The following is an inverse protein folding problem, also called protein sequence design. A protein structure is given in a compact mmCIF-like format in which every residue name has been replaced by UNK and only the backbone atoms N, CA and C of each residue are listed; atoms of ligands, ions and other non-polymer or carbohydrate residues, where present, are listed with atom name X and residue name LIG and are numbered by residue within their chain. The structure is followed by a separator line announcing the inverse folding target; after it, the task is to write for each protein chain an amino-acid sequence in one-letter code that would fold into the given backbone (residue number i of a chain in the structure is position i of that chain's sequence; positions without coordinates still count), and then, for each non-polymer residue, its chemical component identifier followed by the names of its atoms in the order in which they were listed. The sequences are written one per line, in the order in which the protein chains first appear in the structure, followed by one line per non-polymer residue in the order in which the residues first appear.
data_IF_472696686636
#
_entry.id   IF_472696686636
#
_cell.length_a   1.000
_cell.length_b   1.000
_cell.length_c   1.000
_cell.angle_alpha   90.00
_cell.angle_beta   90.00
_cell.angle_gamma   90.00
#
_symmetry.space_group_name_H-M   'P 1'
#
loop_
_entity.id
_entity.type
_entity.pdbx_description
1 polymer ?
#
# COMPACT_ATOMS: atom_id res chain seq x y z
N UNK A 1 13.74 8.03 9.30
CA UNK A 1 15.41 8.60 9.97
C UNK A 1 15.83 8.55 11.32
N UNK A 2 16.65 7.32 11.54
CA UNK A 2 17.16 6.88 12.65
C UNK A 2 17.96 8.23 13.33
N UNK A 3 17.71 8.32 15.02
CA UNK A 3 18.35 9.34 15.34
C UNK A 3 18.70 8.46 16.70
N UNK A 4 20.05 7.75 16.58
CA UNK A 4 20.69 8.02 17.90
C UNK A 4 21.53 8.66 18.45
N UNK A 5 21.47 8.89 19.96
CA UNK A 5 21.97 10.26 20.67
C UNK A 5 22.11 9.25 22.21
N UNK A 6 23.43 9.55 21.91
CA UNK A 6 24.19 9.02 23.69
C UNK A 6 24.92 10.26 23.80
N UNK A 7 24.56 10.48 25.65
CA UNK A 7 25.29 11.59 25.81
C UNK A 7 25.03 11.76 27.27
N UNK A 8 26.07 12.28 28.00
CA UNK A 8 26.01 12.50 29.40
C UNK A 8 25.49 13.73 29.28
N UNK A 9 24.60 13.74 29.65
CA UNK A 9 23.71 15.41 30.61
C UNK A 9 24.27 15.22 31.77
N UNK A 10 24.07 16.64 32.38
CA UNK A 10 24.64 17.48 33.22
C UNK A 10 22.99 16.86 34.74
N UNK A 11 23.45 16.51 35.43
CA UNK A 11 22.34 16.13 36.49
C UNK A 11 21.23 17.12 36.32
N UNK A 12 19.77 16.77 36.27
CA UNK A 12 19.05 17.89 36.08
C UNK A 12 18.99 18.56 34.69
N UNK A 13 19.51 18.09 33.37
CA UNK A 13 19.62 18.77 32.42
C UNK A 13 19.22 17.81 31.13
N UNK A 14 18.74 18.45 30.45
CA UNK A 14 18.05 17.22 29.24
C UNK A 14 18.90 17.31 27.99
N UNK A 15 18.91 16.64 27.63
CA UNK A 15 19.55 16.46 26.14
C UNK A 15 18.57 16.06 24.93
N UNK A 16 18.42 16.44 24.02
CA UNK A 16 17.89 17.02 22.88
C UNK A 16 18.51 16.51 21.42
N UNK A 17 18.05 16.31 20.38
CA UNK A 17 17.78 15.72 19.18
C UNK A 17 17.01 16.92 18.21
N UNK A 18 17.13 18.05 17.41
CA UNK A 18 16.58 18.41 16.53
C UNK A 18 16.77 17.70 15.16
N UNK A 19 15.37 17.42 14.64
CA UNK A 19 15.34 16.73 13.56
C UNK A 19 14.16 17.46 12.20
N UNK A 20 14.67 18.31 11.30
CA UNK A 20 13.99 18.92 10.41
C UNK A 20 13.33 18.15 9.34
N UNK A 21 11.85 18.35 9.24
CA UNK A 21 10.88 17.44 8.60
C UNK A 21 10.79 18.38 7.28
N UNK A 22 10.53 17.92 6.48
CA UNK A 22 9.92 18.69 5.03
C UNK A 22 9.73 18.23 3.88
N UNK A 23 8.48 18.43 3.30
CA UNK A 23 7.54 17.92 2.45
C UNK A 23 8.27 18.46 0.73
N UNK A 24 8.64 17.85 0.00
CA UNK A 24 8.40 18.46 -1.31
C UNK A 24 7.46 17.29 -2.18
N UNK A 25 6.52 18.19 -3.06
CA UNK A 25 5.61 17.78 -4.20
C UNK A 25 5.78 18.21 -5.23
N UNK A 26 5.63 16.93 -6.25
CA UNK A 26 5.90 17.19 -7.70
C UNK A 26 4.99 17.65 -8.30
N UNK A 27 4.76 18.36 -9.18
CA UNK A 27 4.06 19.28 -9.89
C UNK A 27 2.15 18.37 -10.40
N UNK A 28 1.40 18.79 -9.69
CA UNK A 28 0.25 18.23 -9.80
C UNK A 28 -0.08 17.30 -8.65
N UNK A 29 0.72 16.59 -7.55
CA UNK A 29 0.35 15.92 -6.37
C UNK A 29 -0.64 16.48 -5.87
N UNK A 30 -1.63 16.02 -5.18
CA UNK A 30 -2.54 16.13 -3.60
C UNK A 30 -1.90 16.06 -2.71
N UNK A 31 -1.45 16.65 -1.98
CA UNK A 31 -1.38 16.02 -0.24
C UNK A 31 -2.51 15.68 0.48
N UNK A 32 -2.77 15.00 0.88
CA UNK A 32 -3.62 14.83 1.68
C UNK A 32 -3.69 14.86 3.45
N UNK A 33 -2.11 14.27 3.96
CA UNK A 33 -1.59 14.82 5.08
C UNK A 33 -0.24 14.09 5.49
N UNK A 34 0.35 14.23 6.34
CA UNK A 34 0.87 13.40 7.31
C UNK A 34 1.31 12.82 8.24
N UNK A 35 1.55 11.76 9.12
CA UNK A 35 1.78 10.97 9.74
C UNK A 35 3.33 10.84 10.85
N UNK A 36 2.98 11.19 11.88
CA UNK A 36 4.80 11.22 12.62
C UNK A 36 4.68 9.82 13.09
N UNK A 37 5.03 8.55 13.16
CA UNK A 37 5.30 8.28 13.95
C UNK A 37 6.79 7.83 14.98
N UNK A 38 6.97 7.83 16.06
CA UNK A 38 8.39 8.04 16.95
C UNK A 38 7.75 7.06 17.55
N UNK A 39 9.17 5.96 17.25
CA UNK A 39 9.31 4.82 18.10
C UNK A 39 10.55 5.24 18.60
N UNK A 40 11.03 4.36 20.18
CA UNK A 40 12.19 4.27 20.90
C UNK A 40 12.29 3.01 20.14
N UNK A 41 14.01 2.95 20.38
CA UNK A 41 14.57 1.93 19.79
C UNK A 41 13.93 0.68 19.89
N UNK A 42 14.80 -0.22 19.49
CA UNK A 42 14.17 -1.82 19.17
C UNK A 42 14.21 -2.53 20.66
N UNK A 43 14.85 -1.96 21.95
CA UNK A 43 14.58 -2.19 23.20
C UNK A 43 13.30 -1.23 23.59
N UNK A 44 13.30 -0.16 23.16
CA UNK A 44 12.24 1.01 23.92
C UNK A 44 13.14 1.88 25.12
N UNK A 45 14.19 1.61 24.89
CA UNK A 45 15.17 2.04 26.32
C UNK A 45 15.07 3.40 26.16
N UNK A 46 14.71 4.07 27.42
CA UNK A 46 14.98 5.76 28.03
C UNK A 46 15.70 5.58 29.53
N UNK A 47 16.54 6.90 29.95
CA UNK A 47 16.83 7.10 30.98
C UNK A 47 16.01 8.43 31.70
N UNK A 48 15.26 8.09 32.84
CA UNK A 48 14.50 8.92 33.84
C UNK A 48 12.86 9.55 33.22
N UNK A 49 13.24 10.00 31.57
CA UNK A 49 11.76 10.56 31.24
C UNK A 49 11.74 11.14 29.74
N UNK A 50 11.04 11.67 29.41
CA UNK A 50 11.00 12.13 27.78
C UNK A 50 10.60 13.29 27.51
N UNK A 51 11.22 14.20 26.58
CA UNK A 51 11.08 15.22 26.13
C UNK A 51 10.00 15.23 24.56
N UNK A 52 9.55 15.68 24.19
CA UNK A 52 9.32 15.95 22.88
C UNK A 52 8.68 17.58 22.52
N UNK A 53 8.99 18.31 21.52
CA UNK A 53 8.57 19.40 21.06
C UNK A 53 8.12 19.64 19.81
N UNK A 54 7.43 20.25 19.30
CA UNK A 54 7.07 20.85 17.96
C UNK A 54 7.59 22.47 17.82
N UNK A 55 7.77 22.83 16.78
CA UNK A 55 8.49 24.31 17.07
C UNK A 55 9.11 25.18 17.84
N UNK A 56 9.77 24.26 18.91
CA UNK A 56 10.19 24.64 20.18
C UNK A 56 8.77 24.39 21.19
N UNK A 57 7.52 24.17 21.19
CA UNK A 57 6.41 24.09 22.01
C UNK A 57 6.55 22.67 22.39
N UNK A 58 6.60 22.55 23.89
CA UNK A 58 6.96 21.52 24.82
C UNK A 58 5.27 20.91 24.23
N UNK A 59 5.12 19.03 24.34
CA UNK A 59 3.91 18.91 23.92
C UNK A 59 4.01 17.58 25.16
N UNK A 60 5.11 17.21 25.26
CA UNK A 60 5.57 16.36 26.27
C UNK A 60 6.68 16.49 26.78
N UNK A 61 6.30 16.21 28.39
CA UNK A 61 7.63 16.43 29.21
C UNK A 61 6.93 15.89 30.70
N UNK A 62 8.25 15.06 30.98
CA UNK A 62 8.18 13.92 32.28
C UNK A 62 9.28 13.65 32.45
N UNK A 63 9.69 13.33 34.15
CA UNK A 63 10.86 12.86 34.70
C UNK A 63 10.42 11.60 35.74
N UNK A 64 11.75 11.48 36.42
CA UNK A 64 11.67 10.50 37.35
C UNK A 64 10.96 10.69 38.07
N UNK A 65 10.33 12.07 38.74
CA UNK A 65 9.71 12.37 40.08
C UNK A 65 8.49 12.20 40.27
N UNK A 66 8.04 12.64 38.01
CA UNK A 66 6.45 11.99 38.25
C UNK A 66 5.88 10.84 38.08
N UNK A 67 6.87 9.73 38.17
CA UNK A 67 7.00 7.89 38.17
C UNK A 67 6.81 7.56 39.12
N UNK A 68 8.22 8.29 39.92
CA UNK A 68 8.93 7.00 41.44
C UNK A 68 8.31 7.17 41.93
N UNK A 69 7.04 7.66 42.45
CA UNK A 69 6.00 7.59 44.16
C UNK A 69 4.67 7.30 43.34
N UNK A 70 4.61 6.94 42.36
CA UNK A 70 3.32 6.33 42.14
C UNK A 70 3.20 5.12 41.72
N UNK A 71 2.03 4.17 42.75
CA UNK A 71 2.40 3.13 42.96
C UNK A 71 2.53 1.70 41.70
N UNK A 72 1.76 2.19 41.15
CA UNK A 72 1.29 1.24 39.49
C UNK A 72 2.99 1.05 38.78
N UNK A 73 4.14 2.07 39.36
CA UNK A 73 5.05 1.76 39.03
C UNK A 73 6.43 1.66 39.98
N UNK A 74 5.87 1.28 41.14
CA UNK A 74 6.54 0.44 42.62
C UNK A 74 6.89 -1.19 42.44
N UNK A 75 7.30 -1.80 43.52
CA UNK A 75 7.56 -3.47 43.55
C UNK A 75 6.18 -3.56 43.34
N UNK A 76 5.62 -4.84 42.90
CA UNK A 76 4.68 -5.62 42.48
C UNK A 76 3.64 -4.49 41.88
N UNK A 77 3.80 -3.31 41.14
CA UNK A 77 2.97 -2.62 40.36
C UNK A 77 2.74 -2.60 39.39
N UNK A 78 1.67 -2.04 38.57
CA UNK A 78 0.94 -2.00 36.91
C UNK A 78 2.07 -2.49 36.03
N UNK A 79 3.25 -1.42 36.26
CA UNK A 79 4.59 -1.14 34.97
C UNK A 79 5.83 -2.21 35.48
N UNK A 80 5.52 -2.36 36.42
CA UNK A 80 6.77 -3.58 36.98
C UNK A 80 6.78 -4.82 36.08
N UNK A 81 7.28 -5.00 35.25
CA UNK A 81 6.56 -6.37 34.12
C UNK A 81 7.38 -7.24 34.49
N UNK A 82 8.73 -7.03 35.20
CA UNK A 82 9.45 -8.25 35.59
C UNK A 82 9.62 -8.81 37.22
N UNK A 83 8.86 -7.78 38.00
CA UNK A 83 8.16 -8.08 39.48
C UNK A 83 9.75 -8.28 39.87
N UNK A 84 10.89 -7.14 39.39
CA UNK A 84 12.15 -7.31 40.63
C UNK A 84 12.30 -6.24 41.22
N UNK A 85 11.46 -5.33 41.50
CA UNK A 85 12.08 -4.04 42.25
C UNK A 85 10.46 -2.63 41.69
N UNK A 86 11.59 -2.33 40.90
CA UNK A 86 10.52 -1.17 39.99
C UNK A 86 10.25 -0.59 39.25
N UNK A 87 9.71 -0.17 38.14
CA UNK A 87 9.50 0.27 36.79
C UNK A 87 10.66 0.91 36.28
N UNK A 88 11.80 0.15 35.67
CA UNK A 88 13.08 0.69 35.18
C UNK A 88 13.28 0.43 33.58
N UNK A 89 12.64 1.98 33.25
CA UNK A 89 12.89 2.46 31.23
C UNK A 89 14.31 2.50 31.15
N UNK A 90 15.02 2.28 31.85
CA UNK A 90 16.55 2.30 31.27
C UNK A 90 16.80 0.83 31.03
N UNK A 91 16.30 -0.48 31.56
CA UNK A 91 16.63 -1.72 31.61
C UNK A 91 15.55 -2.40 30.69
N UNK A 92 14.45 -1.08 29.88
CA UNK A 92 13.99 -1.55 28.59
C UNK A 92 12.50 -2.01 29.10
N UNK A 93 12.61 -2.28 30.69
CA UNK A 93 11.55 -2.77 31.27
C UNK A 93 9.86 -2.68 30.95
N UNK A 94 9.54 -3.62 29.90
CA UNK A 94 7.58 -2.93 29.74
C UNK A 94 7.68 -3.12 28.13
N UNK A 95 9.18 -2.72 27.93
CA UNK A 95 9.39 -2.23 25.95
C UNK A 95 8.61 -1.23 25.58
N UNK A 96 8.95 0.24 26.22
CA UNK A 96 8.05 1.25 26.15
C UNK A 96 7.98 1.48 24.74
N UNK A 97 6.51 2.00 23.87
CA UNK A 97 6.56 2.56 23.20
C UNK A 97 5.77 4.11 23.10
N UNK A 98 6.95 4.80 23.04
CA UNK A 98 5.88 6.58 22.55
C UNK A 98 5.28 6.25 21.24
N UNK A 99 3.89 6.70 21.38
CA UNK A 99 3.06 6.33 20.28
C UNK A 99 2.30 8.17 20.14
N UNK A 100 2.80 8.42 18.69
CA UNK A 100 1.58 10.16 18.39
C UNK A 100 1.44 9.93 17.49
N UNK A 101 0.08 9.98 17.51
CA UNK A 101 -0.80 9.86 16.58
C UNK A 101 -2.12 10.40 16.86
N UNK A 102 -3.01 11.00 15.80
CA UNK A 102 -4.57 11.21 15.35
C UNK A 102 -4.24 12.80 16.84
N UNK A 103 -3.26 13.29 16.95
CA UNK A 103 -3.09 14.58 18.33
C UNK A 103 -3.06 13.78 19.52
N UNK A 104 -2.61 12.47 19.25
CA UNK A 104 -2.80 11.86 20.94
C UNK A 104 -1.48 11.86 21.13
N UNK A 105 -0.49 11.99 22.38
CA UNK A 105 0.46 11.20 22.68
C UNK A 105 0.06 9.84 23.76
N UNK A 106 1.02 8.84 23.54
CA UNK A 106 0.48 7.62 24.80
C UNK A 106 2.19 7.24 25.09
N UNK A 107 2.22 6.49 26.43
CA UNK A 107 3.35 5.83 26.34
C UNK A 107 2.92 4.55 26.75
N UNK A 108 3.17 3.34 25.54
CA UNK A 108 2.10 2.21 25.93
C UNK A 108 3.67 1.62 26.15
N UNK A 109 3.01 1.08 27.53
CA UNK A 109 4.00 -0.38 28.12
C UNK A 109 3.47 -1.59 28.60
N UNK A 110 4.33 -2.61 27.94
CA UNK A 110 3.88 -4.09 29.13
C UNK A 110 3.50 -4.17 30.33
N UNK A 111 2.43 -4.25 30.74
CA UNK A 111 1.84 -4.55 31.89
C UNK A 111 1.57 -5.87 32.88
N UNK A 112 1.97 -6.10 33.85
CA UNK A 112 2.37 -7.23 34.58
C UNK A 112 1.35 -8.04 34.36
N UNK A 113 0.11 -7.82 33.19
CA UNK A 113 -1.15 -8.98 33.07
C UNK A 113 -0.77 -9.15 31.49
N UNK A 114 0.54 -8.81 31.10
CA UNK A 114 0.75 -9.07 29.88
C UNK A 114 0.23 -7.86 28.59
N UNK A 115 -0.66 -6.85 28.93
CA UNK A 115 -1.38 -5.87 27.66
C UNK A 115 -0.59 -4.76 28.38
N UNK A 116 -0.18 -4.12 27.11
CA UNK A 116 -0.12 -3.03 26.39
C UNK A 116 -0.94 -1.63 27.35
N UNK A 117 -0.79 -0.37 28.33
CA UNK A 117 -1.18 0.56 28.54
C UNK A 117 -0.73 1.75 28.78
N UNK A 118 -1.44 2.76 28.43
CA UNK A 118 -0.98 3.82 28.76
C UNK A 118 -0.37 4.52 29.82
N UNK A 119 1.09 4.64 30.14
CA UNK A 119 1.53 4.60 31.77
C UNK A 119 1.22 6.30 31.71
N UNK A 120 0.99 6.87 30.62
CA UNK A 120 1.36 8.70 31.06
C UNK A 120 0.26 8.62 31.75
N UNK A 121 -0.78 8.18 32.25
CA UNK A 121 -2.14 8.35 32.67
C UNK A 121 -2.23 8.05 34.24
N UNK A 122 -1.01 7.50 34.60
CA UNK A 122 -0.80 6.93 35.75
C UNK A 122 0.57 7.57 36.25
N UNK A 123 1.05 8.49 35.97
CA UNK A 123 2.13 9.77 36.54
C UNK A 123 1.13 10.96 37.35
N UNK A 124 2.41 11.13 37.89
CA UNK A 124 1.68 12.31 39.02
C UNK A 124 2.04 13.67 38.44
N UNK A 125 1.08 13.94 37.74
CA UNK A 125 0.59 15.37 37.05
C UNK A 125 0.75 17.00 38.48
N UNK A 126 0.77 16.47 39.17
CA UNK A 126 1.02 17.29 40.01
C UNK A 126 2.47 18.03 40.17
N UNK A 127 3.56 17.37 39.78
CA UNK A 127 4.95 17.79 39.87
C UNK A 127 5.17 18.44 38.92
N UNK A 128 6.22 19.79 39.15
CA UNK A 128 6.48 20.61 38.16
C UNK A 128 7.40 20.11 37.05
N UNK A 129 6.98 20.98 35.74
CA UNK A 129 7.52 20.82 34.35
C UNK A 129 6.63 19.45 33.94
N UNK A 130 5.74 19.00 34.30
CA UNK A 130 4.75 18.06 34.00
C UNK A 130 4.27 18.42 32.30
N UNK A 131 4.32 17.97 31.43
CA UNK A 131 3.54 18.66 30.18
C UNK A 131 2.98 17.43 29.56
N UNK A 132 1.68 17.79 29.11
CA UNK A 132 1.05 16.45 28.17
C UNK A 132 -0.20 17.47 27.59
N UNK A 133 0.32 17.56 26.01
CA UNK A 133 -0.97 18.28 25.11
C UNK A 133 -1.54 17.49 24.80
N UNK A 134 -2.85 17.51 24.87
CA UNK A 134 -3.92 16.71 24.25
C UNK A 134 -4.67 17.53 22.80
N UNK A 135 -3.88 18.31 22.40
CA UNK A 135 -3.95 18.61 20.84
C UNK A 135 -2.70 19.49 20.43
N UNK A 136 -2.59 19.46 19.22
CA UNK A 136 -0.98 19.66 18.71
C UNK A 136 -1.25 19.28 16.93
N UNK A 137 -0.61 20.30 16.28
CA UNK A 137 -0.69 20.34 14.89
C UNK A 137 1.03 20.79 13.93
N UNK A 138 0.61 20.21 13.43
CA UNK A 138 2.36 20.45 12.37
C UNK A 138 2.38 20.21 11.20
N UNK A 139 2.76 20.68 10.26
CA UNK A 139 2.90 21.08 8.83
C UNK A 139 3.80 20.62 7.87
N UNK A 140 3.81 19.29 7.12
CA UNK A 140 4.92 18.76 6.61
C UNK A 140 5.03 19.18 5.32
N UNK A 141 4.28 20.26 4.94
CA UNK A 141 4.14 21.07 3.63
C UNK A 141 5.15 22.05 3.62
N UNK A 142 4.72 22.85 4.52
CA UNK A 142 5.62 24.18 5.35
C UNK A 142 7.45 23.71 6.36
N UNK A 143 6.80 22.70 6.66
CA UNK A 143 7.86 21.99 7.24
C UNK A 143 8.09 22.62 8.73
N UNK A 144 8.62 21.65 9.66
CA UNK A 144 8.80 21.51 11.10
C UNK A 144 10.21 20.99 11.57
N UNK A 145 10.43 22.07 12.76
CA UNK A 145 11.24 21.53 13.72
C UNK A 145 10.77 20.33 14.76
N UNK A 146 10.98 19.38 15.15
CA UNK A 146 11.04 18.07 15.77
C UNK A 146 12.44 18.35 16.94
N UNK A 147 11.77 18.21 18.23
CA UNK A 147 12.46 17.78 19.20
C UNK A 147 12.31 16.91 19.76
N UNK A 148 13.20 16.20 20.32
CA UNK A 148 12.86 14.67 20.69
C UNK A 148 14.01 14.61 21.87
N UNK A 149 13.95 14.01 22.97
CA UNK A 149 15.17 13.76 24.10
C UNK A 149 14.76 13.27 25.59
N UNK A 150 15.84 13.00 26.23
CA UNK A 150 15.71 12.13 27.27
C UNK A 150 15.72 13.06 28.46
N UNK A 151 15.03 12.96 29.33
CA UNK A 151 15.34 13.57 30.77
C UNK A 151 16.25 13.16 31.85
N UNK A 152 17.38 13.47 31.84
CA UNK A 152 17.99 12.75 33.28
C UNK A 152 18.04 13.36 34.36
N UNK A 153 16.93 12.84 35.33
CA UNK A 153 16.74 13.60 36.57
C UNK A 153 17.97 12.55 37.69
N UNK A 154 18.24 11.66 37.59
CA UNK A 154 19.84 10.48 37.62
C UNK A 154 20.53 11.15 38.00
N UNK A 155 21.77 10.75 38.89
CA UNK A 155 23.18 10.85 38.52
C UNK A 155 23.42 9.49 37.52
N UNK A 156 24.17 9.79 36.43
CA UNK A 156 24.64 8.98 35.48
C UNK A 156 24.59 9.33 34.32
N UNK A 157 25.24 8.80 32.99
CA UNK A 157 24.75 9.18 31.41
C UNK A 157 23.62 8.63 30.72
N UNK A 158 22.90 9.54 30.54
CA UNK A 158 21.38 9.51 29.37
C UNK A 158 21.95 8.98 27.80
N UNK A 159 20.91 8.19 27.71
CA UNK A 159 20.92 7.79 26.49
C UNK A 159 19.28 7.70 25.76
N UNK A 160 19.05 8.07 24.49
CA UNK A 160 17.65 7.64 23.82
C UNK A 160 18.41 7.14 22.82
N UNK A 161 17.77 6.08 22.37
CA UNK A 161 17.69 5.39 20.81
C UNK A 161 16.10 5.65 20.50
N UNK A 162 16.27 6.62 19.28
CA UNK A 162 14.90 6.08 19.45
C UNK A 162 15.10 6.63 17.03
N UNK A 163 13.67 5.92 16.67
CA UNK A 163 13.16 5.79 15.46
C UNK A 163 12.30 6.97 14.71
N UNK A 164 12.45 7.96 13.90
CA UNK A 164 11.02 8.85 13.99
C UNK A 164 10.98 8.59 11.95
N UNK A 165 9.61 7.98 12.14
CA UNK A 165 8.65 7.90 10.32
C UNK A 165 7.95 8.75 10.44
N UNK A 166 8.15 9.25 9.35
CA UNK A 166 7.11 10.44 8.55
C UNK A 166 6.95 10.00 7.08
N UNK A 167 5.32 9.43 7.71
CA UNK A 167 4.65 9.25 5.97
C UNK A 167 3.61 9.60 5.96
N UNK A 168 4.21 10.18 4.30
CA UNK A 168 3.23 10.95 3.58
C UNK A 168 2.10 10.49 2.98
N UNK A 169 0.86 10.73 3.08
CA UNK A 169 -0.15 10.78 2.24
C UNK A 169 -0.62 11.18 1.04
N UNK A 170 0.39 10.94 -0.14
CA UNK A 170 -0.19 11.67 -1.06
C UNK A 170 -0.96 11.10 -2.53
N UNK A 171 -1.73 11.99 -2.90
CA UNK A 171 -2.78 11.20 -4.35
C UNK A 171 -2.08 11.58 -5.53
N UNK A 172 -1.54 10.76 -5.73
CA UNK A 172 -1.28 10.91 -7.43
C UNK A 172 -1.79 11.45 -8.43
N UNK A 173 -1.61 12.71 -8.80
CA UNK A 173 -2.43 12.97 -9.81
C UNK A 173 -2.66 12.21 -10.63
N UNK A 174 -3.81 11.96 -11.42
CA UNK A 174 -4.21 11.61 -12.39
C UNK A 174 -3.51 11.51 -13.48
N UNK A 175 -2.44 11.62 -13.94
CA UNK A 175 -1.80 11.66 -15.15
C UNK A 175 -3.51 11.70 -16.27
N UNK A 176 -3.94 13.07 -16.91
CA UNK A 176 -5.28 12.74 -17.47
C UNK A 176 -4.73 12.27 -19.17
N UNK A 177 -3.98 12.13 -19.34
CA UNK A 177 -3.24 11.19 -20.57
C UNK A 177 -3.90 9.68 -20.40
N UNK A 178 -5.22 9.33 -21.67
CA UNK A 178 -5.33 8.49 -21.67
C UNK A 178 -5.25 7.45 -23.12
N UNK A 179 -4.12 6.59 -23.28
CA UNK A 179 -3.53 5.77 -24.28
C UNK A 179 -4.21 5.74 -25.23
N UNK A 180 -5.60 4.43 -25.31
CA UNK A 180 -5.96 3.89 -26.23
C UNK A 180 -7.45 4.44 -25.87
N UNK A 181 -8.30 5.12 -25.41
CA UNK A 181 -9.32 6.23 -25.39
C UNK A 181 -10.14 5.06 -24.91
N UNK A 182 -9.79 4.74 -24.24
CA UNK A 182 -11.28 3.70 -24.05
C UNK A 182 -11.72 4.36 -22.59
N UNK A 183 -11.67 5.44 -21.58
CA UNK A 183 -12.20 6.43 -21.00
C UNK A 183 -11.48 5.71 -19.53
N UNK A 184 -10.62 5.14 -19.84
CA UNK A 184 -9.63 4.82 -18.47
C UNK A 184 -8.26 5.29 -18.25
N UNK A 185 -7.67 6.37 -17.29
CA UNK A 185 -6.31 6.97 -17.64
C UNK A 185 -5.78 5.93 -17.40
N UNK A 186 -4.23 6.14 -18.02
CA UNK A 186 -3.37 5.27 -18.07
C UNK A 186 -2.61 4.58 -16.59
N UNK A 187 -3.12 5.63 -15.63
CA UNK A 187 -2.62 5.51 -14.39
C UNK A 187 -3.75 4.28 -13.69
N UNK A 188 -5.07 4.34 -14.08
CA UNK A 188 -5.82 3.18 -13.63
C UNK A 188 -6.19 2.46 -14.37
N UNK A 189 -6.12 2.66 -15.11
CA UNK A 189 -6.36 1.82 -16.54
C UNK A 189 -5.26 0.18 -16.42
N UNK A 190 -5.60 -1.28 -16.41
CA UNK A 190 -5.29 -2.07 -16.30
C UNK A 190 -4.26 -2.65 -17.67
N UNK A 191 -5.04 -1.87 -19.16
CA UNK A 191 -5.08 -2.20 -20.02
C UNK A 191 -4.25 -1.01 -20.61
N UNK A 192 -3.35 -0.02 -20.24
CA UNK A 192 -3.26 1.32 -21.12
C UNK A 192 -2.78 1.31 -22.73
N UNK A 193 -2.67 0.48 -23.25
CA UNK A 193 -2.31 0.48 -24.54
C UNK A 193 -3.36 -0.29 -25.75
N UNK A 194 -4.34 -1.04 -24.84
CA UNK A 194 -5.31 -1.78 -25.39
C UNK A 194 -6.65 -1.60 -24.86
N UNK A 195 -7.41 -1.18 -26.01
CA UNK A 195 -9.04 -0.26 -25.48
C UNK A 195 -9.73 -1.61 -25.57
N UNK A 196 -10.10 -1.15 -23.84
CA UNK A 196 -11.28 -2.28 -23.37
C UNK A 196 -12.57 -1.99 -22.70
N UNK A 197 -13.24 -2.59 -21.98
CA UNK A 197 -14.68 -2.46 -20.91
C UNK A 197 -14.02 -2.28 -19.86
N UNK A 198 -15.09 -1.15 -19.13
CA UNK A 198 -15.08 -1.10 -17.44
C UNK A 198 -15.12 -2.60 -16.99
N UNK A 199 -16.24 -3.20 -17.24
CA UNK A 199 -15.86 -4.58 -16.01
C UNK A 199 -14.84 -5.03 -15.90
N UNK A 200 -14.09 -4.74 -17.16
CA UNK A 200 -12.11 -5.66 -16.77
C UNK A 200 -11.39 -4.24 -16.78
N UNK A 201 -11.78 -2.84 -15.71
CA UNK A 201 -11.06 -2.11 -15.50
C UNK A 201 -9.50 -1.84 -17.31
N UNK A 202 -10.56 -1.55 -18.35
CA UNK A 202 -10.22 -1.18 -19.05
C UNK A 202 -9.16 -2.12 -20.02
N UNK A 203 -9.60 -3.29 -19.74
CA UNK A 203 -9.03 -4.26 -20.25
C UNK A 203 -9.87 -4.94 -21.80
N UNK A 204 -9.73 -6.10 -22.73
CA UNK A 204 -10.60 -6.45 -23.38
C UNK A 204 -10.83 -7.94 -22.75
N UNK A 205 -12.21 -8.47 -23.90
CA UNK A 205 -12.52 -9.45 -22.82
C UNK A 205 -11.87 -10.40 -23.51
N UNK A 206 -10.66 -11.63 -23.05
CA UNK A 206 -10.49 -12.83 -23.16
C UNK A 206 -11.00 -13.74 -23.85
N UNK A 207 -10.80 -14.43 -25.16
CA UNK A 207 -11.74 -15.42 -25.69
C UNK A 207 -10.37 -16.75 -26.24
N UNK A 208 -11.03 -17.98 -26.09
CA UNK A 208 -10.65 -19.16 -26.83
C UNK A 208 -10.80 -19.51 -27.43
N UNK A 209 -10.18 -19.53 -28.45
CA UNK A 209 -9.95 -19.29 -29.87
C UNK A 209 -9.42 -20.72 -30.50
N UNK A 210 -9.89 -21.58 -31.22
CA UNK A 210 -9.33 -22.79 -31.31
C UNK A 210 -7.78 -23.10 -32.58
N UNK A 211 -7.06 -23.74 -32.11
CA UNK A 211 -5.45 -23.61 -32.63
C UNK A 211 -5.54 -23.80 -34.65
N UNK A 212 -6.86 -24.42 -34.50
CA UNK A 212 -6.91 -25.26 -35.92
C UNK A 212 -8.21 -24.23 -36.15
N UNK A 213 -8.06 -23.87 -37.75
CA UNK A 213 -9.19 -23.15 -38.31
C UNK A 213 -8.96 -23.41 -40.06
N UNK A 214 -10.31 -23.38 -40.67
CA UNK A 214 -10.83 -23.23 -42.12
C UNK A 214 -10.54 -21.79 -42.48
N UNK A 215 -9.96 -21.93 -44.18
CA UNK A 215 -9.91 -20.61 -44.94
C UNK A 215 -10.65 -21.03 -46.18
N UNK A 216 -11.48 -20.13 -46.28
CA UNK A 216 -12.04 -19.75 -47.48
C UNK A 216 -11.72 -18.16 -48.33
N UNK A 217 -12.29 -18.36 -49.42
CA UNK A 217 -11.66 -17.10 -50.53
C UNK A 217 -13.49 -16.51 -50.25
N UNK A 218 -14.40 -17.39 -50.20
CA UNK A 218 -15.78 -16.42 -50.05
C UNK A 218 -16.50 -16.51 -49.19
N UNK A 219 -17.18 -15.74 -48.23
CA UNK A 219 -17.85 -15.46 -47.04
C UNK A 219 -19.03 -16.82 -46.95
N UNK A 220 -19.49 -16.96 -46.03
CA UNK A 220 -20.54 -17.93 -45.35
C UNK A 220 -20.58 -19.37 -46.08
N UNK A 221 -19.27 -19.27 -46.58
CA UNK A 221 -19.17 -20.96 -47.35
C UNK A 221 -19.19 -22.35 -46.14
N UNK A 222 -18.91 -22.19 -44.93
CA UNK A 222 -19.19 -23.21 -44.16
C UNK A 222 -20.13 -23.63 -44.27
N UNK A 223 -19.72 -25.19 -43.92
CA UNK A 223 -21.56 -26.58 -43.58
C UNK A 223 -21.23 -26.38 -41.65
N UNK A 224 -21.98 -25.53 -41.08
CA UNK A 224 -21.71 -25.93 -39.58
C UNK A 224 -22.12 -27.61 -38.98
N UNK A 225 -23.00 -28.30 -39.67
CA UNK A 225 -23.21 -29.46 -39.44
C UNK A 225 -22.15 -30.98 -39.72
N UNK A 226 -21.21 -30.12 -40.28
CA UNK A 226 -19.94 -30.97 -40.87
C UNK A 226 -18.49 -30.95 -39.95
N UNK A 227 -18.73 -30.15 -38.53
CA UNK A 227 -17.58 -29.26 -38.73
C UNK A 227 -17.34 -29.98 -36.52
N UNK A 228 -18.06 -31.40 -36.71
CA UNK A 228 -17.88 -31.91 -35.23
C UNK A 228 -16.87 -31.80 -35.02
N UNK A 229 -14.98 -32.08 -36.10
CA UNK A 229 -14.07 -32.21 -35.50
C UNK A 229 -13.38 -30.99 -35.19
N UNK A 230 -14.07 -29.47 -36.16
CA UNK A 230 -13.34 -28.30 -35.28
C UNK A 230 -14.19 -27.53 -34.10
N UNK A 231 -14.90 -28.04 -34.01
CA UNK A 231 -15.70 -27.79 -32.32
C UNK A 231 -15.50 -28.88 -31.48
N UNK A 232 -14.71 -30.08 -31.54
CA UNK A 232 -14.64 -30.75 -30.66
C UNK A 232 -13.76 -30.18 -29.25
N UNK A 233 -14.14 -29.82 -28.57
CA UNK A 233 -14.12 -29.25 -27.10
C UNK A 233 -12.65 -30.25 -26.57
N UNK A 234 -11.71 -30.67 -27.45
CA UNK A 234 -10.48 -31.33 -27.27
C UNK A 234 -9.50 -30.54 -25.99
N UNK A 235 -8.90 -31.22 -25.30
CA UNK A 235 -7.82 -30.82 -23.80
C UNK A 235 -7.79 -29.32 -24.27
N UNK A 236 -7.39 -28.64 -23.47
CA UNK A 236 -6.84 -26.79 -22.91
C UNK A 236 -5.87 -26.36 -24.14
N UNK A 237 -4.62 -27.41 -24.49
CA UNK A 237 -3.67 -27.47 -25.22
C UNK A 237 -4.52 -26.97 -26.67
N UNK A 238 -5.12 -27.37 -27.21
CA UNK A 238 -5.23 -27.32 -28.77
C UNK A 238 -6.71 -25.76 -28.80
N UNK A 239 -6.66 -25.02 -27.95
CA UNK A 239 -6.69 -23.69 -27.82
C UNK A 239 -5.77 -22.87 -27.30
N UNK A 240 -6.29 -21.63 -27.61
CA UNK A 240 -5.12 -20.13 -27.32
C UNK A 240 -6.17 -18.94 -26.82
N UNK A 241 -5.54 -18.42 -26.19
CA UNK A 241 -6.11 -16.78 -25.70
C UNK A 241 -5.90 -15.70 -26.70
N UNK A 242 -7.32 -15.31 -27.30
CA UNK A 242 -7.10 -14.31 -27.62
C UNK A 242 -7.94 -12.96 -27.31
N UNK A 243 -8.38 -11.87 -27.56
CA UNK A 243 -9.12 -10.91 -26.90
C UNK A 243 -10.02 -10.54 -28.08
N UNK A 244 -11.20 -9.75 -27.40
CA UNK A 244 -12.22 -9.27 -28.71
C UNK A 244 -12.30 -8.12 -28.32
N UNK A 245 -12.55 -6.80 -29.22
CA UNK A 245 -13.49 -5.59 -29.14
C UNK A 245 -14.49 -4.95 -28.79
N UNK A 246 -15.30 -6.49 -28.45
CA UNK A 246 -17.01 -6.31 -27.63
C UNK A 246 -17.25 -5.74 -26.84
N UNK A 247 -18.04 -5.23 -26.07
CA UNK A 247 -18.54 -5.16 -24.81
C UNK A 247 -18.83 -5.96 -24.10
N UNK A 248 -19.44 -7.31 -24.38
CA UNK A 248 -19.68 -8.31 -23.67
C UNK A 248 -18.88 -9.50 -23.63
N UNK A 249 -18.37 -10.50 -22.47
CA UNK A 249 -18.01 -11.95 -22.86
C UNK A 249 -17.80 -12.68 -24.21
N UNK A 250 -19.04 -12.62 -24.29
CA UNK A 250 -19.00 -13.40 -25.95
C UNK A 250 -19.57 -12.62 -27.01
N UNK A 251 -18.45 -12.39 -28.25
CA UNK A 251 -18.13 -11.89 -29.21
C UNK A 251 -19.19 -11.65 -30.32
N UNK A 252 -19.83 -10.41 -30.62
CA UNK A 252 -20.81 -10.82 -31.94
C UNK A 252 -20.60 -10.11 -33.24
N UNK A 253 -21.49 -10.50 -34.30
CA UNK A 253 -20.85 -9.82 -35.82
C UNK A 253 -20.66 -8.38 -35.61
N UNK A 254 -19.33 -7.84 -36.16
CA UNK A 254 -19.24 -6.48 -35.98
C UNK A 254 -17.98 -6.22 -35.00
N UNK A 255 -17.82 -7.29 -33.68
CA UNK A 255 -16.26 -7.09 -33.41
C UNK A 255 -15.36 -7.28 -34.25
N UNK A 256 -14.56 -7.27 -33.39
CA UNK A 256 -13.15 -7.82 -34.05
C UNK A 256 -12.23 -8.75 -33.32
N UNK A 257 -11.65 -9.48 -33.49
CA UNK A 257 -10.63 -10.62 -32.62
C UNK A 257 -9.16 -9.48 -32.73
N UNK A 258 -8.91 -9.51 -32.00
CA UNK A 258 -7.58 -8.63 -31.23
C UNK A 258 -6.85 -9.85 -31.35
N UNK A 259 -5.70 -10.05 -31.81
CA UNK A 259 -4.73 -10.80 -31.49
C UNK A 259 -3.21 -10.47 -31.21
N UNK A 260 -3.11 -11.16 -29.66
CA UNK A 260 -2.31 -10.67 -28.73
C UNK A 260 -0.87 -10.94 -29.60
N UNK A 261 -0.14 -9.92 -30.16
CA UNK A 261 1.24 -9.98 -30.79
C UNK A 261 2.09 -9.64 -30.03
N UNK A 262 2.01 -9.65 -28.42
CA UNK A 262 3.05 -9.49 -27.63
C UNK A 262 4.14 -10.41 -27.18
N UNK A 263 3.65 -11.87 -27.22
CA UNK A 263 4.21 -12.72 -27.01
C UNK A 263 5.78 -12.93 -27.96
N UNK A 264 6.76 -13.54 -26.81
CA UNK A 264 8.31 -13.82 -27.62
C UNK A 264 8.34 -14.43 -29.33
N UNK A 265 6.89 -14.95 -29.44
CA UNK A 265 6.86 -15.33 -30.62
C UNK A 265 5.64 -15.36 -31.30
N UNK A 266 5.10 -14.30 -31.78
CA UNK A 266 4.19 -13.87 -32.86
C UNK A 266 3.41 -15.05 -33.02
N UNK A 267 2.76 -15.83 -33.27
CA UNK A 267 1.84 -16.86 -34.26
C UNK A 267 0.60 -15.85 -34.12
N UNK A 268 0.56 -15.56 -35.96
CA UNK A 268 -0.50 -15.23 -36.01
C UNK A 268 -1.52 -16.85 -36.69
N UNK A 269 -2.74 -16.51 -35.63
CA UNK A 269 -3.41 -17.51 -35.76
C UNK A 269 -3.96 -18.05 -37.13
N UNK A 270 -4.14 -16.81 -37.80
CA UNK A 270 -4.85 -16.65 -39.13
C UNK A 270 -3.75 -16.40 -40.06
N UNK A 271 -3.15 -17.64 -40.99
CA UNK A 271 -2.48 -17.13 -41.95
C UNK A 271 -3.24 -16.64 -43.10
N UNK A 272 -2.26 -15.73 -43.90
CA UNK A 272 -2.92 -15.17 -44.89
C UNK A 272 -3.71 -13.85 -44.42
N UNK A 273 -3.82 -12.64 -45.84
CA UNK A 273 -4.62 -11.38 -45.50
C UNK A 273 -6.09 -11.45 -46.50
N UNK A 274 -6.47 -12.58 -47.19
CA UNK A 274 -6.85 -12.25 -48.09
C UNK A 274 -8.38 -13.39 -47.79
N UNK A 275 -9.41 -13.20 -48.11
CA UNK A 275 -10.67 -14.10 -47.26
C UNK A 275 -11.10 -14.13 -46.30
N UNK A 276 -11.26 -15.31 -45.63
CA UNK A 276 -12.04 -15.30 -44.49
C UNK A 276 -11.27 -17.03 -43.79
N UNK A 277 -11.69 -16.40 -42.33
CA UNK A 277 -11.39 -18.62 -41.55
C UNK A 277 -12.27 -18.21 -40.79
N UNK A 278 -12.53 -19.89 -40.19
CA UNK A 278 -13.35 -20.00 -39.58
C UNK A 278 -12.97 -20.74 -38.58
N UNK A 279 -13.25 -20.15 -36.83
CA UNK A 279 -12.36 -20.66 -35.94
C UNK A 279 -13.39 -20.83 -34.80
N UNK A 280 -13.25 -21.86 -33.90
CA UNK A 280 -14.06 -22.27 -32.58
C UNK A 280 -14.20 -21.26 -31.77
N UNK A 281 -15.22 -21.02 -31.16
CA UNK A 281 -14.88 -20.31 -29.78
C UNK A 281 -15.55 -21.15 -28.88
N UNK A 282 -13.91 -21.57 -27.75
CA UNK A 282 -14.29 -22.71 -26.51
C UNK A 282 -15.35 -22.49 -25.95
N UNK A 283 -15.53 -21.44 -25.84
CA UNK A 283 -16.37 -21.64 -24.40
C UNK A 283 -18.00 -20.97 -24.65
N UNK A 284 -18.45 -20.44 -25.92
CA UNK A 284 -19.41 -20.28 -26.03
C UNK A 284 -20.30 -21.67 -27.35
N UNK A 285 -19.42 -22.22 -27.79
CA UNK A 285 -20.04 -23.26 -28.48
C UNK A 285 -20.20 -22.40 -30.04
N UNK A 286 -19.71 -21.78 -30.50
CA UNK A 286 -19.51 -21.17 -31.87
C UNK A 286 -18.53 -21.64 -32.83
N UNK A 287 -18.65 -21.40 -34.14
CA UNK A 287 -17.50 -21.05 -34.78
C UNK A 287 -18.05 -19.53 -35.30
N UNK A 288 -16.44 -18.95 -35.87
CA UNK A 288 -16.91 -17.57 -36.05
C UNK A 288 -16.52 -17.08 -37.13
N UNK A 289 -16.34 -16.36 -37.84
CA UNK A 289 -15.80 -16.31 -39.36
C UNK A 289 -15.52 -15.08 -39.35
N UNK A 290 -13.52 -14.88 -39.44
CA UNK A 290 -13.04 -13.77 -39.55
C UNK A 290 -12.89 -13.17 -40.43
N UNK A 291 -12.69 -12.18 -41.05
CA UNK A 291 -12.40 -11.48 -42.30
C UNK A 291 -10.73 -11.47 -41.97
N UNK A 292 -10.17 -11.84 -43.20
CA UNK A 292 -8.46 -12.46 -42.46
C UNK A 292 -7.68 -11.08 -42.80
N UNK A 293 -8.46 -10.01 -43.13
CA UNK A 293 -7.12 -8.64 -43.48
C UNK A 293 -7.41 -8.00 -42.11
N UNK A 294 -8.41 -7.97 -41.34
CA UNK A 294 -8.51 -7.09 -40.47
C UNK A 294 -8.91 -6.96 -38.81
N UNK A 295 -9.07 -8.93 -38.85
CA UNK A 295 -9.70 -9.69 -38.16
C UNK A 295 -11.46 -9.49 -37.86
N UNK A 296 -12.07 -8.43 -38.21
CA UNK A 296 -13.48 -8.75 -38.56
C UNK A 296 -14.55 -9.89 -38.19
N UNK A 297 -15.25 -9.78 -37.11
CA UNK A 297 -16.01 -11.01 -37.06
C UNK A 297 -17.57 -10.59 -37.98
N UNK A 298 -17.10 -11.62 -38.94
CA UNK A 298 -18.13 -11.10 -40.30
C UNK A 298 -19.63 -12.07 -40.23
N UNK A 299 -19.34 -13.17 -39.62
CA UNK A 299 -20.32 -14.26 -38.92
C UNK A 299 -20.37 -15.33 -38.43
N UNK A 300 -21.36 -15.59 -37.12
CA UNK A 300 -21.40 -16.57 -36.42
C UNK A 300 -21.94 -17.92 -37.01
N UNK A 301 -21.63 -18.96 -36.50
CA UNK A 301 -22.21 -20.50 -36.87
C UNK A 301 -22.79 -21.00 -34.67
N UNK A 302 -23.75 -21.84 -34.68
CA UNK A 302 -23.05 -22.81 -33.59
C UNK A 302 -22.62 -23.72 -34.11
N UNK A 303 -22.16 -24.66 -33.54
CA UNK A 303 -21.58 -25.95 -33.47
C UNK A 303 -22.88 -26.99 -33.29
N UNK A 304 -22.27 -28.12 -34.45
CA UNK A 304 -23.31 -29.54 -34.03
C UNK A 304 -23.18 -30.37 -32.75
#
# INVERSE_FOLDING_TARGET
MVITGAGTGVVGGVFLRTVNVSLALDAGDVFERCELKLSLGASGQFDDGLQFSINGTRLLNFDQRHWSGMPEFQGGGRFDSDLNGFWTPWSAEGTPQLEIANNSIKLMILTTSGIREDALLFMDTTVVDWVLSSSFSYDCEAGFALEFGNQNGGGGPGSISAFLQVEAYVNPCLDPVDFDFDGFLNAVDACPNAFGVAALNGCPWPVYVGNNFKSSVVSNSIESVKEEYLCSRSAAGYFNIAYHSGANPEPIVGDYLIYNNKYSFPHSYVFGTTGFAYVTLRDFDKIIELRKSNGEIVALYNCP
#
